data_IF_165766062344
#
_entry.id   IF_165766062344
#
_cell.length_a   1.000
_cell.length_b   1.000
_cell.length_c   1.000
_cell.angle_alpha   90.00
_cell.angle_beta   90.00
_cell.angle_gamma   90.00
#
_symmetry.space_group_name_H-M   'P 1'
#
loop_
_entity.id
_entity.type
_entity.pdbx_description
1 polymer ?
#
# COMPACT_ATOMS: atom_id res chain seq x y z
N UNK A 1 -11.59 26.33 -6.01
CA UNK A 1 -11.96 25.34 -5.22
C UNK A 1 -10.92 24.48 -6.11
N UNK A 2 -10.43 23.51 -5.39
CA UNK A 2 -9.31 21.99 -6.35
C UNK A 2 -10.23 20.85 -6.45
N UNK A 3 -11.68 21.11 -6.81
CA UNK A 3 -12.45 20.04 -7.57
C UNK A 3 -13.26 21.05 -9.09
N UNK A 4 -12.81 22.25 -8.30
CA UNK A 4 -12.96 23.17 -10.02
C UNK A 4 -12.27 22.23 -11.11
N UNK A 5 -13.37 22.03 -11.93
CA UNK A 5 -13.20 21.65 -13.29
C UNK A 5 -12.26 22.53 -13.61
N UNK A 6 -11.37 22.47 -14.25
CA UNK A 6 -10.35 23.42 -14.85
C UNK A 6 -11.10 24.11 -16.08
N UNK A 7 -11.08 25.04 -16.61
CA UNK A 7 -11.81 26.00 -17.69
C UNK A 7 -12.17 25.09 -19.13
N UNK A 8 -11.39 23.93 -19.38
CA UNK A 8 -11.63 22.75 -20.34
C UNK A 8 -12.82 22.23 -20.13
N UNK A 9 -12.97 21.48 -18.84
CA UNK A 9 -14.32 21.05 -18.01
C UNK A 9 -15.82 21.28 -18.57
N UNK A 10 -15.61 23.25 -18.63
CA UNK A 10 -16.52 23.98 -19.30
C UNK A 10 -16.98 23.81 -20.66
N UNK A 11 -16.17 23.28 -21.07
CA UNK A 11 -16.47 22.95 -22.85
C UNK A 11 -15.82 21.81 -23.25
N UNK A 12 -17.18 21.90 -23.87
CA UNK A 12 -17.18 20.04 -24.29
C UNK A 12 -16.26 19.76 -25.99
N UNK A 13 -14.92 19.59 -25.32
CA UNK A 13 -13.83 19.33 -26.70
C UNK A 13 -14.02 18.25 -27.46
N UNK A 14 -15.28 17.42 -26.86
CA UNK A 14 -15.37 15.79 -27.46
C UNK A 14 -16.18 15.68 -28.76
N UNK A 15 -15.64 15.92 -29.99
CA UNK A 15 -16.52 15.70 -31.05
C UNK A 15 -17.61 14.75 -31.42
N UNK A 16 -17.09 13.72 -30.83
CA UNK A 16 -17.43 12.25 -31.17
C UNK A 16 -18.50 11.66 -29.67
N UNK A 17 -19.06 12.45 -28.45
CA UNK A 17 -19.51 12.13 -27.37
C UNK A 17 -20.99 11.45 -27.81
N UNK A 18 -21.40 11.92 -29.00
CA UNK A 18 -23.13 11.48 -29.06
C UNK A 18 -23.09 10.44 -30.21
N UNK A 19 -21.61 9.97 -31.12
CA UNK A 19 -21.75 9.43 -31.73
C UNK A 19 -22.01 7.74 -31.29
N UNK A 20 -22.97 7.17 -32.64
CA UNK A 20 -23.00 5.76 -32.23
C UNK A 20 -22.05 4.93 -32.24
N UNK A 21 -21.32 4.33 -31.20
CA UNK A 21 -20.34 3.38 -31.46
C UNK A 21 -20.55 2.00 -31.33
N UNK A 22 -21.65 1.42 -31.59
CA UNK A 22 -21.82 0.04 -32.38
C UNK A 22 -21.26 -0.64 -32.97
N UNK A 23 -20.74 -0.18 -34.33
CA UNK A 23 -20.21 -0.75 -35.21
C UNK A 23 -18.52 -0.62 -34.63
N UNK A 24 -18.41 0.37 -34.09
CA UNK A 24 -16.53 0.29 -33.67
C UNK A 24 -16.83 -0.97 -32.53
N UNK A 25 -18.07 -1.16 -31.59
CA UNK A 25 -17.61 -2.05 -30.59
C UNK A 25 -17.91 -3.32 -31.23
N UNK A 26 -18.66 -3.80 -31.99
CA UNK A 26 -18.83 -4.86 -33.16
C UNK A 26 -17.58 -5.39 -33.30
N UNK A 27 -16.33 -4.52 -33.90
CA UNK A 27 -14.68 -4.65 -33.94
C UNK A 27 -14.18 -5.14 -33.46
N UNK A 28 -14.33 -5.02 -31.90
CA UNK A 28 -13.60 -5.58 -30.84
C UNK A 28 -14.05 -7.26 -30.55
N UNK A 29 -12.90 -7.90 -31.06
CA UNK A 29 -13.25 -9.26 -30.69
C UNK A 29 -13.19 -9.25 -29.23
N UNK A 30 -13.53 -10.76 -29.08
CA UNK A 30 -13.47 -11.42 -27.21
C UNK A 30 -11.91 -11.35 -27.13
N UNK A 31 -10.91 -11.91 -28.31
CA UNK A 31 -9.62 -12.38 -28.48
C UNK A 31 -9.02 -11.11 -28.07
N UNK A 32 -9.29 -9.89 -28.63
CA UNK A 32 -8.62 -8.52 -28.16
C UNK A 32 -8.91 -7.95 -26.88
N UNK A 33 -10.06 -8.55 -26.18
CA UNK A 33 -10.23 -8.02 -25.06
C UNK A 33 -9.69 -8.67 -23.98
N UNK A 34 -9.28 -10.09 -24.38
CA UNK A 34 -8.48 -11.50 -23.93
C UNK A 34 -6.72 -10.50 -23.78
N UNK A 35 -6.47 -10.63 -24.49
CA UNK A 35 -5.18 -10.12 -24.76
C UNK A 35 -4.57 -8.87 -24.04
N UNK A 36 -5.74 -8.00 -23.97
CA UNK A 36 -6.10 -6.66 -23.34
C UNK A 36 -5.78 -6.54 -21.63
N UNK A 37 -6.35 -7.87 -21.43
CA UNK A 37 -6.38 -8.18 -20.32
C UNK A 37 -5.31 -8.74 -19.39
N UNK A 38 -4.71 -9.75 -20.36
CA UNK A 38 -3.45 -10.68 -20.19
C UNK A 38 -1.92 -9.71 -20.05
N UNK A 39 -2.14 -8.65 -20.65
CA UNK A 39 -0.91 -7.71 -20.94
C UNK A 39 -0.30 -7.34 -19.63
N UNK A 40 1.03 -7.89 -19.13
CA UNK A 40 1.66 -7.12 -18.35
C UNK A 40 1.99 -5.66 -18.60
N UNK A 41 1.48 -4.88 -17.71
CA UNK A 41 1.94 -3.31 -17.93
C UNK A 41 2.74 -2.87 -17.17
N UNK A 42 2.32 -3.83 -16.02
CA UNK A 42 3.46 -2.91 -14.92
C UNK A 42 4.89 -3.25 -14.95
N UNK A 43 5.44 -4.57 -15.66
CA UNK A 43 6.58 -4.83 -15.36
C UNK A 43 7.50 -4.00 -16.37
N UNK A 44 6.53 -3.66 -17.71
CA UNK A 44 7.11 -2.16 -18.27
C UNK A 44 6.57 -0.96 -17.93
N UNK A 45 6.14 -0.56 -16.92
CA UNK A 45 5.66 0.66 -16.11
C UNK A 45 6.72 1.05 -15.28
N UNK A 46 7.99 -0.32 -14.11
CA UNK A 46 8.69 -0.17 -13.63
C UNK A 46 10.16 -0.06 -14.59
N UNK A 47 9.95 -0.62 -15.74
CA UNK A 47 11.42 -0.29 -16.35
C UNK A 47 11.41 0.91 -17.53
N UNK A 48 10.08 1.64 -17.52
CA UNK A 48 10.41 2.80 -18.00
C UNK A 48 10.47 4.19 -16.63
N UNK A 49 10.14 3.73 -15.46
CA UNK A 49 10.84 4.45 -14.36
C UNK A 49 12.06 4.73 -13.99
N UNK A 50 12.53 2.96 -14.08
CA UNK A 50 14.28 2.82 -14.06
C UNK A 50 14.71 3.62 -14.73
N UNK A 51 14.49 3.44 -16.22
CA UNK A 51 15.59 4.03 -17.31
C UNK A 51 15.45 5.83 -17.32
N UNK A 52 14.13 6.49 -16.93
CA UNK A 52 13.54 7.55 -16.96
C UNK A 52 14.86 8.88 -16.19
N UNK A 53 15.46 9.59 -16.95
CA UNK A 53 16.31 10.67 -16.50
C UNK A 53 15.49 11.12 -15.39
N UNK A 54 14.17 11.81 -15.74
CA UNK A 54 13.57 12.98 -15.40
C UNK A 54 13.07 12.28 -14.14
N UNK A 55 12.71 10.81 -13.95
CA UNK A 55 12.09 10.33 -12.83
C UNK A 55 12.99 9.94 -11.19
N UNK A 56 12.91 10.90 -10.52
CA UNK A 56 13.70 11.24 -9.07
C UNK A 56 12.48 10.56 -7.77
N UNK A 57 11.77 9.80 -8.39
CA UNK A 57 10.82 9.90 -7.23
C UNK A 57 10.81 8.18 -7.00
N UNK A 58 10.28 7.79 -6.01
CA UNK A 58 10.13 6.51 -5.61
C UNK A 58 9.83 5.59 -6.83
N UNK A 59 10.31 4.12 -7.02
CA UNK A 59 9.64 3.14 -8.31
C UNK A 59 9.12 2.09 -7.45
N UNK A 60 7.78 1.97 -7.14
CA UNK A 60 7.41 0.77 -6.31
C UNK A 60 7.19 -0.59 -7.03
N UNK A 61 8.57 -1.09 -6.84
CA UNK A 61 9.23 -2.28 -7.56
C UNK A 61 8.97 -3.53 -6.72
N UNK A 62 8.13 -4.50 -7.47
CA UNK A 62 8.24 -5.70 -6.79
C UNK A 62 7.97 -7.00 -7.82
N UNK A 63 9.43 -7.84 -7.71
CA UNK A 63 9.16 -8.68 -9.23
C UNK A 63 7.94 -9.52 -8.79
N UNK A 64 7.22 -9.88 -10.57
CA UNK A 64 6.53 -10.55 -10.67
C UNK A 64 4.90 -10.12 -10.15
N UNK A 65 4.65 -9.31 -9.65
CA UNK A 65 3.63 -8.71 -9.05
C UNK A 65 2.41 -8.71 -10.38
N UNK A 66 2.58 -8.60 -11.25
CA UNK A 66 1.30 -9.08 -12.85
C UNK A 66 0.79 -10.51 -12.48
N UNK A 67 1.97 -11.52 -11.69
CA UNK A 67 1.21 -12.65 -11.47
C UNK A 67 0.48 -12.90 -10.10
N UNK A 68 -0.03 -12.23 -9.27
CA UNK A 68 -0.44 -12.17 -8.11
C UNK A 68 -0.04 -12.63 -6.79
N UNK A 69 -0.56 -13.40 -6.59
CA UNK A 69 -0.12 -14.59 -5.20
C UNK A 69 1.09 -15.07 -5.61
N UNK A 70 1.24 -15.51 -7.06
CA UNK A 70 2.46 -16.13 -7.09
C UNK A 70 3.64 -15.19 -6.85
N UNK A 71 3.60 -14.09 -6.61
CA UNK A 71 4.96 -13.01 -6.40
C UNK A 71 5.34 -13.17 -4.41
N UNK A 72 4.59 -13.77 -4.29
CA UNK A 72 4.66 -14.19 -2.65
C UNK A 72 4.90 -15.35 -2.02
N UNK A 73 5.30 -16.02 -0.71
CA UNK A 73 5.25 -17.00 -0.51
C UNK A 73 4.19 -17.61 0.54
N UNK A 74 4.40 -18.31 1.04
CA UNK A 74 3.02 -18.74 2.31
C UNK A 74 2.89 -18.11 3.02
N UNK A 75 3.95 -17.08 3.54
CA UNK A 75 3.76 -16.19 4.55
C UNK A 75 2.89 -14.34 4.25
N UNK A 76 2.97 -14.83 2.97
CA UNK A 76 2.89 -13.27 2.12
C UNK A 76 3.82 -12.39 1.99
N UNK A 77 5.11 -12.78 2.33
CA UNK A 77 6.29 -12.03 1.83
C UNK A 77 6.59 -12.12 0.51
N UNK A 78 6.93 -11.04 -0.24
CA UNK A 78 7.81 -10.95 -1.76
C UNK A 78 8.58 -12.01 -1.65
N UNK A 79 8.44 -12.71 -3.01
CA UNK A 79 9.96 -13.88 -2.84
C UNK A 79 11.05 -12.86 -3.79
N UNK A 80 11.12 -11.79 -3.93
CA UNK A 80 11.84 -11.20 -4.94
C UNK A 80 13.00 -10.22 -3.98
N UNK A 81 12.96 -10.38 -2.17
CA UNK A 81 13.74 -10.13 -1.37
C UNK A 81 13.21 -8.59 -0.87
N UNK A 82 12.24 -7.53 -1.93
CA UNK A 82 11.96 -6.22 -1.71
C UNK A 82 11.21 -6.11 -0.41
N UNK A 83 11.21 -6.88 0.28
CA UNK A 83 10.57 -6.70 1.60
C UNK A 83 9.26 -6.42 1.46
N UNK A 84 8.21 -6.39 0.76
CA UNK A 84 7.09 -5.83 0.67
C UNK A 84 6.19 -7.29 1.08
N UNK A 85 5.15 -7.03 1.63
CA UNK A 85 4.01 -7.89 2.64
C UNK A 85 2.55 -7.91 1.92
N UNK A 86 2.53 -8.77 0.91
CA UNK A 86 0.98 -8.82 0.78
C UNK A 86 -0.16 -8.75 2.40
N UNK A 87 -0.92 -7.75 2.46
CA UNK A 87 -1.67 -7.39 3.64
C UNK A 87 -3.03 -7.32 3.20
N UNK A 88 -4.03 -7.80 4.05
CA UNK A 88 -5.52 -7.92 3.76
C UNK A 88 -6.13 -6.73 3.93
N UNK A 89 -5.73 -5.76 4.53
CA UNK A 89 -6.22 -4.27 5.15
C UNK A 89 -6.27 -3.25 4.52
N UNK A 90 -7.07 -2.71 3.69
CA UNK A 90 -7.14 -1.62 3.20
C UNK A 90 -6.58 -0.56 3.87
N UNK A 91 -6.08 0.44 3.82
CA UNK A 91 -5.83 1.49 4.57
C UNK A 91 -6.81 2.73 4.22
N UNK A 92 -7.43 2.37 3.16
CA UNK A 92 -8.25 3.67 2.67
C UNK A 92 -9.68 2.61 1.93
N UNK A 93 -10.49 2.18 3.30
CA UNK A 93 -11.46 1.28 2.64
C UNK A 93 -12.55 1.77 2.15
N UNK A 94 -13.29 3.20 2.30
CA UNK A 94 -14.30 3.75 1.47
C UNK A 94 -13.78 3.95 0.12
N UNK A 95 -12.55 4.13 -0.56
CA UNK A 95 -12.50 4.89 -1.93
C UNK A 95 -12.13 3.73 -2.85
N UNK A 96 -12.58 2.48 -2.55
CA UNK A 96 -11.60 1.24 -3.34
C UNK A 96 -12.81 0.50 -3.25
N UNK A 97 -14.43 0.65 -3.16
CA UNK A 97 -15.57 -0.57 -3.84
C UNK A 97 -15.17 -1.02 -5.12
N UNK A 98 -14.92 -2.00 -5.63
CA UNK A 98 -14.42 -2.38 -6.83
C UNK A 98 -16.38 -2.37 -7.33
N UNK A 99 -16.47 -0.99 -7.69
CA UNK A 99 -18.33 -0.77 -8.57
C UNK A 99 -18.21 -0.78 -10.14
N UNK A 100 -16.76 -0.99 -10.03
CA UNK A 100 -16.65 -1.13 -11.57
C UNK A 100 -16.10 -2.69 -12.25
N UNK A 101 -16.13 -3.43 -11.75
CA UNK A 101 -15.02 -5.13 -12.01
C UNK A 101 -13.76 -5.01 -11.92
N UNK A 102 -13.48 -4.29 -10.73
CA UNK A 102 -11.88 -4.25 -10.63
C UNK A 102 -11.35 -4.76 -9.20
N UNK A 103 -10.88 -5.35 -9.00
CA UNK A 103 -10.43 -6.25 -7.18
C UNK A 103 -8.81 -5.42 -6.96
N UNK A 104 -8.46 -5.79 -6.14
CA UNK A 104 -7.08 -4.37 -5.19
C UNK A 104 -6.23 -5.49 -4.65
N UNK A 105 -4.88 -5.14 -4.51
CA UNK A 105 -3.83 -6.46 -3.99
C UNK A 105 -3.48 -4.93 -3.20
N UNK A 106 -3.27 -5.26 -2.03
CA UNK A 106 -2.61 -4.46 -1.10
C UNK A 106 -1.26 -4.92 -0.15
N UNK A 107 -0.08 -4.09 -0.53
CA UNK A 107 0.71 -4.41 0.32
C UNK A 107 1.35 -3.11 0.85
N UNK A 108 1.92 -4.24 2.39
CA UNK A 108 2.82 -3.27 3.18
C UNK A 108 4.38 -3.27 3.26
N UNK A 109 5.34 -2.35 3.68
CA UNK A 109 6.53 -2.64 3.95
C UNK A 109 7.07 -1.42 5.03
N UNK A 110 7.16 -2.23 5.92
CA UNK A 110 8.17 -0.82 7.34
C UNK A 110 9.63 -0.70 7.09
N UNK A 111 10.03 0.12 7.43
CA UNK A 111 11.44 0.86 7.40
C UNK A 111 12.23 0.02 7.59
N UNK A 112 13.50 -0.18 7.04
CA UNK A 112 14.99 -0.86 7.50
C UNK A 112 14.80 -1.43 9.00
N UNK A 113 14.66 -0.49 10.02
CA UNK A 113 15.10 -0.81 11.57
C UNK A 113 13.84 -1.64 12.07
N UNK A 114 13.17 -1.49 11.19
CA UNK A 114 11.80 -2.82 11.45
C UNK A 114 11.41 -4.11 11.24
N UNK A 115 12.92 -4.11 10.26
CA UNK A 115 13.15 -5.74 9.17
C UNK A 115 14.61 -6.23 10.11
N UNK A 116 15.64 -5.55 10.51
CA UNK A 116 16.60 -5.64 11.72
C UNK A 116 16.92 -5.90 12.69
N UNK A 117 17.71 -6.72 13.18
CA UNK A 117 18.02 -6.73 14.64
C UNK A 117 19.82 -7.33 14.93
N UNK A 118 20.12 -5.71 15.52
CA UNK A 118 21.42 -5.59 15.76
C UNK A 118 21.91 -6.62 17.25
N UNK A 119 20.80 -7.20 17.94
CA UNK A 119 21.59 -7.73 19.13
C UNK A 119 21.75 -9.44 18.55
N UNK A 120 21.17 -9.96 17.25
CA UNK A 120 21.65 -11.18 16.82
C UNK A 120 22.58 -11.33 15.69
N UNK A 121 23.54 -10.60 15.66
CA UNK A 121 24.80 -10.47 14.61
C UNK A 121 23.95 -9.06 13.38
N UNK A 122 23.11 -8.35 13.81
CA UNK A 122 22.69 -7.30 13.01
C UNK A 122 21.98 -8.00 10.96
N UNK A 123 21.47 -7.31 10.67
CA UNK A 123 20.89 -7.49 9.19
C UNK A 123 19.61 -8.04 9.06
N UNK A 124 18.81 -8.35 8.58
CA UNK A 124 17.61 -8.81 8.06
C UNK A 124 17.07 -9.99 9.27
N UNK A 125 16.42 -10.02 9.79
CA UNK A 125 15.34 -10.82 10.50
C UNK A 125 14.07 -10.99 10.77
N UNK A 126 13.83 -11.80 9.96
CA UNK A 126 12.36 -12.75 9.56
C UNK A 126 11.54 -12.57 10.79
N UNK A 127 11.48 -13.05 11.91
CA UNK A 127 11.25 -13.18 13.26
C UNK A 127 11.07 -12.03 13.71
N UNK A 128 11.93 -10.37 13.54
CA UNK A 128 11.73 -9.77 13.62
C UNK A 128 10.71 -8.82 13.16
N UNK A 129 10.38 -8.70 11.56
CA UNK A 129 9.97 -8.08 10.67
C UNK A 129 8.46 -8.31 11.22
N UNK A 130 8.49 -9.86 11.21
CA UNK A 130 6.77 -10.94 11.42
C UNK A 130 6.15 -10.14 12.93
N UNK A 131 7.22 -9.62 13.90
CA UNK A 131 7.10 -9.23 14.95
C UNK A 131 6.30 -8.10 14.75
N UNK A 132 6.93 -7.10 14.33
CA UNK A 132 6.86 -5.42 14.24
C UNK A 132 5.84 -5.56 12.90
N UNK A 133 5.33 -6.01 12.22
CA UNK A 133 4.44 -6.26 11.80
C UNK A 133 2.94 -6.53 12.32
N UNK A 134 3.02 -7.52 13.10
CA UNK A 134 1.74 -7.95 13.76
C UNK A 134 1.56 -6.51 15.41
N UNK A 135 2.41 -6.25 15.69
CA UNK A 135 2.95 -4.76 16.33
C UNK A 135 1.64 -3.82 15.48
N UNK A 136 2.20 -3.59 14.17
CA UNK A 136 1.86 -2.25 13.41
C UNK A 136 0.24 -2.74 13.80
N UNK A 137 -0.20 -4.16 13.31
CA UNK A 137 -1.55 -4.92 13.12
C UNK A 137 -2.18 -4.47 14.42
N UNK A 138 -1.83 -5.33 15.63
CA UNK A 138 -2.63 -4.11 17.23
C UNK A 138 -2.78 -3.10 17.18
N UNK A 139 -1.73 -2.63 16.75
CA UNK A 139 -1.95 -0.54 17.18
C UNK A 139 -2.63 -0.44 16.86
N UNK A 140 -3.05 -0.59 14.89
CA UNK A 140 -3.83 -0.35 13.50
C UNK A 140 -5.64 -0.46 14.25
N UNK A 141 -5.62 -1.47 14.84
CA UNK A 141 -7.12 -2.11 15.16
C UNK A 141 -7.21 -2.15 16.77
N UNK A 142 -6.52 -1.78 17.77
CA UNK A 142 -6.95 -1.72 18.73
C UNK A 142 -7.09 -2.98 19.67
N UNK A 143 -5.84 -3.42 19.10
CA UNK A 143 -6.10 -5.15 20.00
C UNK A 143 -5.00 -5.25 20.91
N UNK A 144 -5.08 -5.93 22.15
CA UNK A 144 -4.24 -6.47 23.17
C UNK A 144 -3.11 -7.35 22.90
N UNK A 145 -4.04 -8.07 21.76
CA UNK A 145 -3.10 -9.47 21.56
C UNK A 145 -3.03 -10.27 19.94
N UNK A 146 -2.36 -10.59 19.16
CA UNK A 146 -2.46 -11.18 17.95
C UNK A 146 -2.04 -12.27 17.62
N UNK A 147 -2.53 -13.35 16.54
CA UNK A 147 -2.03 -14.65 16.56
C UNK A 147 -0.91 -14.48 15.58
N UNK A 148 0.62 -15.29 15.20
CA UNK A 148 1.38 -15.16 14.73
C UNK A 148 1.77 -16.16 14.19
N UNK A 149 2.41 -16.37 12.79
CA UNK A 149 3.41 -17.71 12.74
C UNK A 149 4.42 -17.75 13.77
N UNK A 150 5.09 -19.15 14.04
CA UNK A 150 6.16 -19.31 14.81
C UNK A 150 6.91 -18.55 15.13
N UNK A 151 7.54 -17.72 16.12
CA UNK A 151 8.13 -16.44 16.36
C UNK A 151 9.35 -17.11 17.28
N UNK A 152 10.85 -16.89 17.17
CA UNK A 152 12.16 -17.50 18.24
C UNK A 152 12.43 -16.36 18.23
N UNK A 153 11.80 -15.65 19.53
CA UNK A 153 11.80 -15.06 20.53
C UNK A 153 13.67 -14.56 21.14
N UNK A 154 14.23 -15.87 20.87
CA UNK A 154 15.97 -15.19 20.86
C UNK A 154 16.61 -14.96 20.13
N UNK A 155 15.80 -15.19 18.52
CA UNK A 155 16.25 -14.21 17.43
C UNK A 155 15.90 -12.73 17.47
N UNK A 156 14.59 -12.25 17.91
CA UNK A 156 14.19 -10.82 18.51
C UNK A 156 14.42 -10.56 19.76
N UNK A 157 15.68 -11.48 20.66
CA UNK A 157 16.00 -10.83 22.10
C UNK A 157 15.21 -10.05 23.04
N UNK A 158 13.45 -10.59 22.81
CA UNK A 158 12.55 -9.55 23.35
C UNK A 158 11.51 -10.72 23.72
N UNK A 159 10.74 -10.92 25.10
CA UNK A 159 9.70 -11.27 25.74
C UNK A 159 8.88 -10.97 24.79
N UNK A 160 7.61 -11.60 23.88
CA UNK A 160 6.78 -11.19 22.92
C UNK A 160 5.62 -11.54 23.35
N UNK A 161 5.52 -12.20 24.74
CA UNK A 161 4.35 -13.19 25.29
C UNK A 161 4.09 -12.17 26.60
N UNK A 162 5.23 -11.73 27.14
CA UNK A 162 5.36 -10.86 28.50
C UNK A 162 5.24 -12.25 29.36
N UNK A 163 5.37 -13.51 29.15
CA UNK A 163 5.77 -14.38 29.97
C UNK A 163 7.20 -14.99 31.43
N UNK A 164 8.00 -13.86 30.79
CA UNK A 164 9.68 -13.87 31.20
C UNK A 164 10.36 -14.78 30.66
N UNK A 165 10.25 -15.38 29.93
CA UNK A 165 11.02 -16.64 28.63
C UNK A 165 11.01 -15.96 27.42
N UNK A 166 12.75 -16.47 26.88
CA UNK A 166 12.82 -16.66 25.59
C UNK A 166 12.59 -17.91 24.87
N UNK A 167 11.53 -18.03 24.23
CA UNK A 167 11.00 -19.17 23.72
C UNK A 167 9.99 -18.66 22.18
N UNK A 168 9.79 -20.16 21.83
CA UNK A 168 8.96 -19.61 20.12
C UNK A 168 7.40 -19.67 20.62
N UNK A 169 7.01 -18.78 20.44
CA UNK A 169 5.03 -18.05 20.92
C UNK A 169 4.88 -17.94 19.14
N UNK A 170 3.33 -18.10 19.63
CA UNK A 170 2.46 -17.96 18.02
C UNK A 170 1.55 -17.15 18.85
N UNK A 171 1.90 -15.71 19.35
CA UNK A 171 0.85 -15.27 19.84
C UNK A 171 1.72 -14.11 20.44
N UNK A 172 1.48 -12.76 20.05
CA UNK A 172 2.27 -11.55 20.95
C UNK A 172 1.23 -10.77 21.74
N UNK A 173 1.68 -10.34 22.89
CA UNK A 173 0.88 -9.60 23.65
C UNK A 173 1.23 -7.74 22.88
N UNK A 174 0.44 -6.75 23.14
CA UNK A 174 0.60 -5.35 23.59
C UNK A 174 1.68 -4.89 23.92
N UNK A 175 2.53 -3.66 22.90
CA UNK A 175 3.23 -3.11 23.47
C UNK A 175 3.75 -2.07 23.32
N UNK A 176 4.75 -1.16 24.46
CA UNK A 176 4.96 0.55 24.60
C UNK A 176 5.94 1.13 22.98
N UNK A 177 6.37 -0.34 22.46
CA UNK A 177 7.76 -0.02 21.61
C UNK A 177 7.45 -1.03 20.72
N UNK A 178 8.03 -0.71 19.33
CA UNK A 178 8.42 -2.18 18.23
C UNK A 178 10.01 -2.47 18.94
N UNK A 179 10.38 -3.17 18.03
CA UNK A 179 11.13 -4.66 18.67
C UNK A 179 12.46 -4.71 17.90
N UNK A 180 13.54 -5.35 18.13
CA UNK A 180 14.80 -5.35 16.79
C UNK A 180 15.38 -3.79 16.59
N UNK A 181 16.01 -3.44 15.86
CA UNK A 181 16.49 -2.12 15.62
C UNK A 181 15.57 -1.02 15.85
N UNK A 182 14.27 -1.17 15.86
CA UNK A 182 13.42 -0.71 16.06
C UNK A 182 12.63 -0.07 17.76
N UNK A 183 13.80 -0.81 18.33
CA UNK A 183 13.35 -0.97 19.88
C UNK A 183 13.01 0.76 20.38
N UNK A 184 13.20 1.28 20.18
CA UNK A 184 12.91 2.91 20.63
C UNK A 184 11.62 3.52 19.92
N UNK A 185 11.39 3.20 19.07
CA UNK A 185 10.01 3.45 18.09
C UNK A 185 9.20 3.25 18.82
N UNK A 186 8.12 4.15 19.47
CA UNK A 186 7.29 4.21 20.41
C UNK A 186 5.90 3.28 19.62
N UNK A 187 4.98 2.74 20.24
CA UNK A 187 4.06 1.61 19.48
C UNK A 187 2.76 3.26 19.60
N UNK A 188 1.95 3.86 19.00
CA UNK A 188 1.18 4.66 18.84
C UNK A 188 -0.17 4.31 18.19
N UNK A 189 -1.21 4.14 18.80
CA UNK A 189 -2.54 3.66 18.44
C UNK A 189 -3.11 4.32 17.04
N UNK A 190 -3.69 3.89 16.33
CA UNK A 190 -4.07 3.94 15.25
C UNK A 190 -3.70 4.59 14.23
N UNK A 191 -2.46 4.38 14.47
CA UNK A 191 -1.16 5.07 13.37
C UNK A 191 0.28 4.13 13.37
N UNK A 192 0.81 3.88 12.04
CA UNK A 192 1.37 3.42 10.89
C UNK A 192 2.75 4.39 11.64
N UNK A 193 3.89 3.52 12.09
CA UNK A 193 5.24 4.10 12.06
C UNK A 193 5.89 5.57 11.07
N UNK A 194 6.63 6.08 11.18
CA UNK A 194 7.14 7.28 9.93
C UNK A 194 7.45 6.18 8.92
N UNK A 195 8.47 6.22 8.18
CA UNK A 195 8.70 5.55 6.84
C UNK A 195 8.02 4.08 6.27
N UNK A 196 6.36 3.66 6.83
CA UNK A 196 5.79 2.27 6.34
C UNK A 196 5.49 2.98 4.83
N UNK A 197 5.09 2.03 4.31
CA UNK A 197 5.12 2.07 2.55
C UNK A 197 3.83 1.31 2.34
N UNK A 198 3.23 1.93 1.58
CA UNK A 198 2.05 1.08 0.94
C UNK A 198 2.00 1.05 -0.67
N UNK A 199 1.99 -0.08 -1.33
CA UNK A 199 1.65 -0.64 -2.71
C UNK A 199 -0.03 -1.17 -2.85
N UNK A 200 -0.31 -0.30 -3.71
CA UNK A 200 -1.95 -0.34 -4.18
C UNK A 200 -1.84 -0.53 -5.83
N UNK A 201 -3.04 -2.10 -6.01
CA UNK A 201 -2.89 -2.48 -7.53
C UNK A 201 -4.41 -2.28 -7.57
N UNK A 202 -4.86 -1.60 -8.27
CA UNK A 202 -6.48 -2.05 -9.53
C UNK A 202 -6.39 -2.64 -10.12
N UNK A 203 -6.91 -3.52 -10.43
CA UNK A 203 -6.76 -4.83 -11.35
C UNK A 203 -8.15 -4.72 -12.11
N UNK A 204 -8.04 -5.49 -13.26
CA UNK A 204 -9.50 -6.01 -13.93
C UNK A 204 -9.81 -7.24 -12.81
N UNK A 205 -11.55 -7.74 -13.40
CA UNK A 205 -11.77 -8.95 -12.81
C UNK A 205 -11.99 -9.80 -14.32
N UNK A 206 -11.03 -10.79 -14.76
CA UNK A 206 -11.33 -11.65 -15.49
C UNK A 206 -11.84 -13.25 -15.31
N UNK A 207 -12.10 -13.86 -16.43
CA UNK A 207 -12.41 -15.01 -17.06
C UNK A 207 -11.27 -16.06 -16.87
N UNK A 208 -10.87 -17.22 -16.50
CA UNK A 208 -9.78 -17.89 -16.93
C UNK A 208 -11.09 -19.13 -18.16
N UNK A 209 -10.51 -20.19 -18.80
CA UNK A 209 -10.37 -20.87 -20.00
C UNK A 209 -11.91 -21.77 -19.34
N UNK A 210 -12.01 -21.91 -18.35
CA UNK A 210 -13.12 -22.76 -17.29
C UNK A 210 -14.12 -21.88 -17.44
N UNK A 211 -14.15 -20.68 -17.16
CA UNK A 211 -14.79 -19.42 -16.55
C UNK A 211 -15.27 -19.07 -15.29
N UNK A 212 -13.66 -19.65 -14.67
CA UNK A 212 -13.66 -19.22 -13.11
C UNK A 212 -12.89 -17.80 -13.24
N UNK A 213 -13.49 -17.17 -12.31
CA UNK A 213 -13.04 -15.55 -11.68
C UNK A 213 -11.59 -15.66 -11.63
N UNK A 214 -11.28 -15.09 -12.16
CA UNK A 214 -9.41 -14.60 -11.99
C UNK A 214 -9.07 -12.89 -11.86
N UNK A 215 -7.95 -12.89 -11.57
CA UNK A 215 -7.62 -11.65 -11.53
C UNK A 215 -6.17 -11.56 -12.50
N UNK A 216 -6.32 -10.86 -13.78
CA UNK A 216 -5.46 -10.56 -14.73
C UNK A 216 -4.49 -9.93 -14.90
N UNK A 217 -3.16 -10.15 -15.72
CA UNK A 217 -2.12 -9.73 -15.65
C UNK A 217 -1.99 -7.73 -15.11
N UNK A 218 -2.95 -7.63 -16.08
CA UNK A 218 -3.22 -6.07 -16.69
C UNK A 218 -3.64 -5.15 -15.26
N UNK A 219 -2.81 -4.45 -15.30
CA UNK A 219 -3.41 -3.41 -14.15
C UNK A 219 -3.72 -1.74 -14.52
N UNK A 220 -5.18 -1.77 -13.22
CA UNK A 220 -5.47 -0.42 -14.14
C UNK A 220 -5.06 0.95 -13.76
N UNK A 221 -4.06 0.67 -12.13
CA UNK A 221 -3.65 1.69 -11.67
C UNK A 221 -2.93 0.82 -10.67
N UNK A 222 -1.81 2.16 -10.47
CA UNK A 222 -0.91 1.23 -9.41
C UNK A 222 -0.44 2.75 -8.54
N UNK A 223 -1.18 2.72 -7.21
CA UNK A 223 -0.84 3.49 -5.55
C UNK A 223 0.64 3.67 -4.99
N UNK A 224 1.49 4.52 -4.95
CA UNK A 224 2.01 4.39 -3.95
C UNK A 224 1.83 5.39 -2.77
N UNK A 225 2.62 5.10 -1.67
CA UNK A 225 2.17 5.52 -0.69
C UNK A 225 3.40 5.12 0.35
N UNK A 226 4.03 6.37 1.26
CA UNK A 226 4.61 7.07 2.09
C UNK A 226 4.19 7.56 3.20
N UNK A 227 4.30 7.11 3.90
CA UNK A 227 4.46 7.88 5.51
C UNK A 227 5.51 8.86 6.12
N UNK A 228 5.92 9.84 5.17
CA UNK A 228 7.52 10.73 5.21
C UNK A 228 7.54 11.74 6.81
N UNK A 229 6.03 11.52 7.26
CA UNK A 229 6.26 12.59 8.42
C UNK A 229 5.38 12.15 9.85
N UNK A 230 5.45 11.07 10.58
CA UNK A 230 4.78 11.33 11.65
C UNK A 230 3.81 12.48 12.55
N UNK A 231 2.78 12.19 12.82
CA UNK A 231 1.91 13.03 13.47
C UNK A 231 1.62 12.78 14.48
N UNK A 232 1.41 12.80 15.49
CA UNK A 232 0.78 12.44 17.09
C UNK A 232 -0.45 12.87 17.45
N UNK A 233 -1.29 12.42 17.92
CA UNK A 233 -2.97 12.84 18.17
C UNK A 233 -2.98 13.94 18.06
N UNK A 234 -2.21 14.91 18.92
CA UNK A 234 -3.01 16.14 19.26
C UNK A 234 -2.41 17.06 17.59
N UNK A 235 -0.99 16.94 16.68
CA UNK A 235 -1.16 17.53 15.61
C UNK A 235 -2.24 16.62 14.67
N UNK A 236 -2.38 15.82 14.55
CA UNK A 236 -3.47 15.18 14.30
C UNK A 236 -5.19 15.99 14.27
N UNK A 237 -5.25 15.99 15.59
CA UNK A 237 -6.35 16.75 15.73
C UNK A 237 -6.23 17.96 15.22
N UNK A 238 -5.27 18.68 15.49
CA UNK A 238 -5.02 20.14 15.39
C UNK A 238 -5.30 20.35 13.36
N UNK A 239 -4.98 19.29 12.91
CA UNK A 239 -4.98 19.23 10.92
C UNK A 239 -6.54 19.44 10.84
N UNK A 240 -6.97 18.03 11.57
CA UNK A 240 -8.45 17.81 11.26
C UNK A 240 -9.45 19.12 11.54
N UNK A 241 -8.91 19.50 12.49
CA UNK A 241 -9.96 21.19 12.93
C UNK A 241 -9.57 21.90 12.21
N UNK A 242 -8.27 22.17 11.07
CA UNK A 242 -8.29 23.04 10.40
C UNK A 242 -8.83 22.58 9.14
N UNK A 243 -8.74 21.72 8.61
CA UNK A 243 -9.55 21.12 7.22
C UNK A 243 -11.15 21.19 7.25
N UNK A 244 -11.96 20.91 8.87
CA UNK A 244 -13.18 21.42 9.01
C UNK A 244 -13.25 22.83 8.83
N UNK A 245 -12.56 23.59 9.35
CA UNK A 245 -12.85 24.78 9.11
C UNK A 245 -12.65 25.42 7.78
N UNK A 246 -11.68 24.77 7.13
CA UNK A 246 -11.61 25.10 5.55
C UNK A 246 -12.71 24.71 4.99
N UNK A 247 -13.47 23.91 5.00
CA UNK A 247 -14.80 22.84 4.98
C UNK A 247 -16.02 24.01 4.91
N UNK A 248 -15.92 24.79 6.31
CA UNK A 248 -16.89 25.23 6.95
C UNK A 248 -16.78 26.50 6.06
N UNK A 249 -15.75 27.41 5.77
CA UNK A 249 -15.40 28.44 5.08
C UNK A 249 -15.76 28.36 3.40
N UNK A 250 -16.25 27.07 3.19
CA UNK A 250 -16.11 26.91 1.41
C UNK A 250 -15.00 26.46 0.86
N UNK A 251 -14.15 26.70 1.77
CA UNK A 251 -12.83 26.16 1.13
C UNK A 251 -12.49 24.49 0.70
N UNK A 252 -11.86 23.61 0.04
CA UNK A 252 -11.31 22.47 0.21
C UNK A 252 -10.05 22.44 0.67
N UNK A 253 -9.50 21.43 0.93
CA UNK A 253 -8.19 20.96 1.48
C UNK A 253 -6.98 21.10 0.51
N UNK A 254 -6.28 21.92 0.90
CA UNK A 254 -5.08 22.04 -0.29
C UNK A 254 -4.01 20.65 0.20
N UNK A 255 -3.83 20.08 -1.10
CA UNK A 255 -2.51 19.20 -1.13
C UNK A 255 -1.48 19.61 -2.11
N UNK A 256 -0.30 19.66 -1.37
CA UNK A 256 1.05 19.94 -1.78
C UNK A 256 1.09 19.43 -2.99
N UNK A 257 1.60 19.35 -4.24
CA UNK A 257 1.96 18.83 -4.92
C UNK A 257 4.43 19.01 -4.54
N UNK A 258 4.40 17.21 -4.52
CA UNK A 258 6.16 17.61 -4.31
C UNK A 258 6.54 16.96 -5.88
N UNK A 259 5.85 17.19 -6.73
CA UNK A 259 6.56 16.92 -8.30
C UNK A 259 6.12 15.03 -8.04
N UNK A 260 7.59 14.83 -8.43
CA UNK A 260 7.71 13.14 -8.84
C UNK A 260 7.83 12.00 -7.53
N UNK A 261 7.98 13.57 -6.27
CA UNK A 261 7.90 12.89 -4.79
C UNK A 261 6.14 11.94 -4.36
N UNK A 262 5.14 12.58 -5.41
CA UNK A 262 4.07 12.89 -4.86
C UNK A 262 3.39 14.05 -4.32
N UNK A 263 2.08 13.45 -3.80
CA UNK A 263 1.02 14.49 -3.43
C UNK A 263 1.28 14.28 -1.83
N UNK A 264 1.40 15.24 -1.28
CA UNK A 264 1.53 15.72 0.19
C UNK A 264 -0.09 15.23 0.45
N UNK A 265 -0.84 14.93 1.75
CA UNK A 265 -2.03 14.99 1.57
C UNK A 265 -2.38 15.49 3.59
N UNK A 266 -1.19 16.65 3.80
CA UNK A 266 -1.29 17.04 4.43
C UNK A 266 -1.52 16.67 6.24
N UNK A 267 -1.60 15.00 6.32
CA UNK A 267 -1.46 14.10 7.21
C UNK A 267 -0.53 13.43 7.21
N UNK A 268 0.60 13.91 6.56
CA UNK A 268 1.92 12.76 6.90
C UNK A 268 1.87 11.83 5.72
N UNK A 269 1.63 11.60 4.82
CA UNK A 269 1.72 10.86 3.55
C UNK A 269 1.63 11.52 2.27
N UNK A 270 2.65 10.72 1.65
CA UNK A 270 3.05 11.25 -0.11
C UNK A 270 2.34 10.23 -0.64
N UNK A 271 1.56 10.42 -1.76
CA UNK A 271 0.63 9.58 -2.55
C UNK A 271 0.85 9.98 -3.98
N UNK A 272 1.40 8.58 -4.54
CA UNK A 272 1.70 8.94 -5.92
C UNK A 272 0.67 7.74 -6.85
N UNK A 273 0.58 8.04 -7.64
CA UNK A 273 -0.56 7.03 -9.11
C UNK A 273 -0.07 7.01 -9.98
N UNK A 274 0.41 6.00 -10.61
CA UNK A 274 0.56 5.79 -11.95
C UNK A 274 -0.26 4.88 -12.86
#
# INVERSE_FOLDING_TARGET
>A
SEYAFSDVGFTNHWQNLFEDRRERIAQISDQTVIDYLYTDNYSTLIEQLEKSSEWDGPIPKLANLHLGAEAFDDLGFAKDGSDWVAFNYKPLPSTFWPTNGSTDDVMIRLPTEFRTNSCNGGGYSLDTYIANLAIAEMAIQDLSSVTVPSIDESKVCQDLDNNGLLEVVERIQDRDFYVGDANTVPVAKMLYPQGTEFLHTVRYVGLDQEGSIMTPARMKEVRYMKKHTFYDEADLHSRYGNEKQEKTDGNLPQYINRGTQGTDNGFGWLVLGF
#
